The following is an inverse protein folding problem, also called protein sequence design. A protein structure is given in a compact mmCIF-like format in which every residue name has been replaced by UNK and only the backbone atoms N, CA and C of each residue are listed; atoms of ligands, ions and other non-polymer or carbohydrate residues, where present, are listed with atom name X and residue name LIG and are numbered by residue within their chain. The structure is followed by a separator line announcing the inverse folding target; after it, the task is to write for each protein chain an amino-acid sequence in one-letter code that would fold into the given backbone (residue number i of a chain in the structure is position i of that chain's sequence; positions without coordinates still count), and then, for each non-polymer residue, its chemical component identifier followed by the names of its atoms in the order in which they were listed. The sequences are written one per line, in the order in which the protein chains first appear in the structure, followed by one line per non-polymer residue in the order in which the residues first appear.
data_IF_228742080615
#
_entry.id   IF_228742080615
#
_cell.length_a   1.000
_cell.length_b   1.000
_cell.length_c   1.000
_cell.angle_alpha   90.00
_cell.angle_beta   90.00
_cell.angle_gamma   90.00
#
_symmetry.space_group_name_H-M   'P 1'
#
loop_
_entity.id
_entity.type
_entity.pdbx_description
1 polymer ?
#
# COMPACT_ATOMS: atom_id res chain seq x y z
N UNK A 1 -10.04 -7.46 -12.35
CA UNK A 1 -10.84 -7.37 -10.77
C UNK A 1 -9.69 -7.74 -9.55
N UNK A 2 -10.02 -6.84 -8.34
CA UNK A 2 -8.68 -7.06 -7.27
C UNK A 2 -9.57 -8.23 -6.85
N UNK A 3 -8.61 -9.56 -5.78
CA UNK A 3 -9.54 -9.92 -4.91
C UNK A 3 -9.37 -10.03 -3.39
N UNK A 4 -10.42 -8.96 -3.36
CA UNK A 4 -10.86 -8.17 -1.61
C UNK A 4 -11.01 -8.94 -0.72
N UNK A 5 -11.22 -10.48 -1.13
CA UNK A 5 -11.52 -11.71 0.07
C UNK A 5 -9.94 -12.35 0.76
N UNK A 6 -9.01 -12.01 0.13
CA UNK A 6 -7.45 -12.09 0.57
C UNK A 6 -7.18 -11.34 1.63
N UNK A 7 -7.55 -10.34 2.11
CA UNK A 7 -7.82 -9.01 3.17
C UNK A 7 -8.90 -9.03 3.88
N UNK A 8 -8.40 -8.44 5.31
CA UNK A 8 -9.55 -8.29 6.12
C UNK A 8 -10.32 -6.54 5.46
N UNK A 9 -11.29 -6.53 6.56
CA UNK A 9 -11.56 -5.02 6.14
C UNK A 9 -10.52 -3.67 6.64
N UNK A 10 -10.37 -4.52 7.82
CA UNK A 10 -9.33 -3.07 8.64
C UNK A 10 -8.48 -2.79 7.26
N UNK A 11 -7.60 -4.01 6.91
CA UNK A 11 -6.09 -3.99 5.75
C UNK A 11 -7.12 -3.11 4.47
N UNK A 12 -7.88 -3.81 3.71
CA UNK A 12 -9.17 -2.71 2.64
C UNK A 12 -8.34 -1.06 3.13
N UNK A 13 -9.67 -1.20 4.34
CA UNK A 13 -9.71 0.02 4.07
C UNK A 13 -8.33 1.11 4.60
N UNK A 14 -7.26 0.44 5.21
CA UNK A 14 -5.91 1.43 5.54
C UNK A 14 -5.63 1.53 4.17
N UNK A 15 -5.68 0.57 2.91
CA UNK A 15 -4.84 0.75 1.54
C UNK A 15 -5.74 1.70 0.90
N UNK A 16 -6.65 2.02 1.03
CA UNK A 16 -8.07 3.00 0.11
C UNK A 16 -7.31 4.35 0.94
N UNK A 17 -7.10 4.32 2.24
CA UNK A 17 -6.72 5.56 2.64
C UNK A 17 -5.45 5.66 2.28
N UNK A 18 -4.59 4.64 2.39
CA UNK A 18 -3.08 5.19 1.71
C UNK A 18 -2.89 5.40 0.76
N UNK A 19 -3.86 4.96 -0.49
CA UNK A 19 -3.55 4.86 -2.25
C UNK A 19 -4.69 6.43 -1.89
N UNK A 20 -5.36 6.99 -1.48
CA UNK A 20 -5.81 8.30 -1.56
C UNK A 20 -5.24 9.50 -0.86
N UNK A 21 -4.31 9.33 0.17
CA UNK A 21 -3.40 10.47 0.25
C UNK A 21 -2.51 11.34 -0.75
N UNK A 22 -2.33 12.01 -0.81
CA UNK A 22 -1.14 12.79 -1.57
C UNK A 22 0.15 12.32 -1.06
N UNK A 23 0.45 12.31 -0.09
CA UNK A 23 2.03 12.02 0.51
C UNK A 23 2.54 10.39 -0.04
N UNK A 24 1.46 9.77 -0.85
CA UNK A 24 1.94 8.47 -0.80
C UNK A 24 1.90 8.34 -1.96
N UNK A 25 1.49 9.01 -3.14
CA UNK A 25 1.25 8.81 -4.14
C UNK A 25 2.16 8.96 -5.31
N UNK A 26 3.46 8.94 -4.77
CA UNK A 26 4.60 8.34 -5.40
C UNK A 26 5.27 6.89 -5.08
N UNK A 27 4.27 6.05 -4.32
CA UNK A 27 4.01 4.58 -3.55
C UNK A 27 3.27 3.60 -4.22
N UNK A 28 4.17 2.43 -4.48
CA UNK A 28 3.27 0.98 -4.57
C UNK A 28 2.88 0.27 -3.39
N UNK A 29 1.90 -0.44 -3.65
CA UNK A 29 1.90 -1.98 -3.36
C UNK A 29 2.28 -2.73 -4.12
N UNK A 30 3.40 -3.03 -3.31
CA UNK A 30 4.16 -4.77 -3.52
C UNK A 30 4.36 -5.72 -3.19
N UNK A 31 5.28 -6.67 -2.89
CA UNK A 31 5.10 -7.68 -2.09
C UNK A 31 3.81 -8.84 -2.19
N UNK A 32 4.08 -9.30 -1.23
CA UNK A 32 2.73 -10.53 -1.09
C UNK A 32 1.66 -10.32 -1.27
N UNK A 33 0.94 -9.04 -0.73
CA UNK A 33 -0.07 -8.42 -0.80
C UNK A 33 -0.98 -7.93 -1.73
N UNK A 34 0.31 -6.89 -2.26
CA UNK A 34 0.02 -6.79 -4.04
C UNK A 34 -0.65 -8.07 -4.80
N UNK A 35 0.91 -9.01 -4.95
CA UNK A 35 0.30 -10.47 -5.62
C UNK A 35 -0.86 -10.80 -5.14
N UNK A 36 -1.02 -10.56 -3.62
CA UNK A 36 -2.47 -11.74 -3.12
C UNK A 36 -3.61 -11.30 -3.51
N UNK A 37 -3.90 -9.42 -3.60
CA UNK A 37 -5.37 -8.64 -3.96
C UNK A 37 -5.22 -9.10 -5.93
N UNK A 38 -4.28 -9.27 -6.42
CA UNK A 38 -4.25 -9.72 -7.92
C UNK A 38 -4.77 -11.31 -8.35
N UNK A 39 -3.78 -12.40 -7.86
CA UNK A 39 -3.99 -13.67 -8.22
C UNK A 39 -4.84 -14.21 -6.89
N UNK A 40 -5.16 -13.92 -5.98
CA UNK A 40 -6.15 -14.53 -4.98
C UNK A 40 -5.62 -15.85 -4.47
N UNK A 41 -3.97 -15.35 -4.37
CA UNK A 41 -3.71 -17.39 -3.73
C UNK A 41 -3.35 -17.34 -2.45
N UNK A 42 -3.77 -16.10 -1.32
CA UNK A 42 -3.48 -16.94 0.07
C UNK A 42 -4.36 -15.11 0.68
N UNK A 43 -4.47 -15.26 1.65
CA UNK A 43 -4.65 -14.52 2.40
C UNK A 43 -3.32 -13.20 2.84
N UNK A 44 -3.60 -12.14 3.17
CA UNK A 44 -2.51 -11.80 3.28
C UNK A 44 -2.92 -10.41 4.17
N UNK A 45 -1.80 -9.77 5.50
CA UNK A 45 -2.06 -8.63 6.30
C UNK A 45 -0.88 -7.73 5.78
N UNK A 46 0.06 -7.92 5.65
CA UNK A 46 0.94 -6.88 5.51
C UNK A 46 0.89 -5.53 4.39
N UNK A 47 1.84 -4.98 4.57
CA UNK A 47 1.65 -3.62 3.50
C UNK A 47 3.07 -3.08 3.59
N UNK A 48 3.61 -3.30 2.41
CA UNK A 48 5.10 -2.85 1.69
C UNK A 48 4.79 -2.07 0.47
N UNK A 49 5.49 -0.67 0.67
CA UNK A 49 5.09 -0.03 0.08
C UNK A 49 6.43 0.67 -0.92
N UNK A 50 6.58 0.68 -1.84
CA UNK A 50 7.42 0.76 -2.61
C UNK A 50 7.99 2.49 -3.85
N UNK A 51 8.65 3.06 -3.65
CA UNK A 51 8.75 4.08 -4.66
C UNK A 51 10.20 4.26 -5.33
N UNK A 52 9.54 4.85 -6.89
CA UNK A 52 10.74 4.60 -7.77
C UNK A 52 11.11 5.98 -7.88
N UNK A 53 10.90 7.22 -6.84
CA UNK A 53 11.45 7.94 -6.87
C UNK A 53 13.18 8.05 -6.39
N UNK A 54 13.98 9.07 -6.64
CA UNK A 54 15.40 9.02 -6.29
C UNK A 54 15.37 9.18 -4.73
N UNK A 55 16.64 9.07 -4.98
CA UNK A 55 16.99 8.63 -3.18
C UNK A 55 16.96 9.90 -2.48
N UNK A 56 16.43 10.06 -1.56
CA UNK A 56 16.65 11.59 -0.48
C UNK A 56 15.77 12.32 -1.12
N UNK A 57 14.83 12.37 -1.89
CA UNK A 57 13.65 13.16 -2.20
C UNK A 57 12.42 12.82 -1.81
N UNK A 58 12.14 11.45 -0.86
CA UNK A 58 11.15 11.44 -0.14
C UNK A 58 10.78 11.94 0.81
N UNK A 59 9.76 12.79 0.86
CA UNK A 59 9.32 13.61 1.92
C UNK A 59 9.04 13.13 3.15
N UNK A 60 9.72 12.34 3.84
CA UNK A 60 9.22 11.27 5.52
C UNK A 60 8.49 11.80 6.45
N UNK A 61 8.99 13.49 6.39
CA UNK A 61 8.20 14.27 7.66
C UNK A 61 7.01 14.59 7.49
N UNK A 62 6.48 15.05 6.22
CA UNK A 62 5.31 15.05 5.55
C UNK A 62 4.64 13.88 5.96
N UNK A 63 4.88 11.94 5.65
CA UNK A 63 4.45 10.83 5.94
C UNK A 63 4.15 10.33 7.35
N UNK A 64 5.51 10.79 7.97
CA UNK A 64 5.43 11.25 9.29
C UNK A 64 4.11 11.91 10.07
N UNK A 65 3.99 12.95 9.78
CA UNK A 65 3.07 13.98 10.42
C UNK A 65 1.55 13.04 9.64
N UNK A 66 1.45 12.74 8.33
CA UNK A 66 0.31 12.26 8.07
C UNK A 66 -0.46 10.47 9.11
N UNK A 67 0.57 9.86 9.50
CA UNK A 67 0.53 8.88 9.96
C UNK A 67 0.27 8.81 11.84
#
# INVERSE_FOLDING_TARGET
MLHYNTVNNLLRESLLQLMSAEVFCSFRLVGGTSLSLQIGHRESVDIDLFSDVPYGTIDFEGITTYL
#
